data_IF_448309935955
#
_entry.id   IF_448309935955
#
_cell.length_a   1.000
_cell.length_b   1.000
_cell.length_c   1.000
_cell.angle_alpha   90.00
_cell.angle_beta   90.00
_cell.angle_gamma   90.00
#
_symmetry.space_group_name_H-M   'P 1'
#
loop_
_entity.id
_entity.type
_entity.pdbx_description
1 polymer ?
#
# COMPACT_ATOMS: atom_id res chain seq x y z
N UNK A 1 -5.84 5.81 8.68
CA UNK A 1 -4.97 7.19 7.90
C UNK A 1 -3.82 6.19 6.94
N UNK A 2 -4.13 6.97 5.77
CA UNK A 2 -3.17 6.43 4.46
C UNK A 2 -2.45 7.92 4.06
N UNK A 3 -1.19 7.10 4.32
CA UNK A 3 -0.20 8.27 3.36
C UNK A 3 0.14 8.27 2.22
N UNK A 4 -0.88 8.68 1.05
CA UNK A 4 -0.64 8.06 0.17
C UNK A 4 0.17 9.44 -1.20
N UNK A 5 1.43 8.45 -2.28
CA UNK A 5 1.97 8.53 -3.11
C UNK A 5 1.29 8.96 -4.25
N UNK A 6 -0.09 9.97 -4.48
CA UNK A 6 -0.63 9.74 -5.60
C UNK A 6 0.24 10.56 -7.12
N UNK A 7 1.15 11.69 -7.16
CA UNK A 7 2.49 11.56 -7.90
C UNK A 7 2.64 10.84 -8.59
N UNK A 8 3.25 9.16 -8.00
CA UNK A 8 3.31 8.33 -8.79
C UNK A 8 2.16 6.97 -8.79
N UNK A 9 1.14 7.44 -8.91
CA UNK A 9 -0.09 6.49 -8.65
C UNK A 9 -0.52 7.03 -10.30
N UNK A 10 -0.13 6.27 -11.25
CA UNK A 10 0.25 6.24 -12.88
C UNK A 10 -1.47 5.86 -12.96
N UNK A 11 -1.65 4.65 -13.00
CA UNK A 11 -3.00 3.84 -12.71
C UNK A 11 -4.52 4.37 -12.54
N UNK A 12 -4.28 5.37 -11.56
CA UNK A 12 -5.20 6.11 -10.96
C UNK A 12 -6.10 5.00 -10.01
N UNK A 13 -4.99 4.25 -8.99
CA UNK A 13 -5.81 3.25 -8.12
C UNK A 13 -5.93 3.51 -6.61
N UNK A 14 -5.32 5.02 -6.39
CA UNK A 14 -5.99 5.68 -5.36
C UNK A 14 -6.89 7.09 -5.36
N UNK A 15 -7.40 6.94 -6.83
CA UNK A 15 -8.33 7.54 -7.44
C UNK A 15 -9.73 7.98 -6.00
N UNK A 16 -10.37 8.80 -5.24
CA UNK A 16 -11.21 8.89 -4.59
C UNK A 16 -11.01 7.69 -3.29
N UNK A 17 -9.53 6.96 -3.17
CA UNK A 17 -9.19 6.79 -2.16
C UNK A 17 -8.72 7.24 -0.82
N UNK A 18 -9.51 7.15 0.62
CA UNK A 18 -8.47 8.46 1.53
C UNK A 18 -8.15 7.64 2.96
N UNK A 19 -8.82 6.15 2.69
CA UNK A 19 -7.91 5.17 3.78
C UNK A 19 -8.33 3.65 3.04
N UNK A 20 -7.27 2.75 4.12
CA UNK A 20 -7.78 1.75 3.91
C UNK A 20 -7.56 0.96 5.53
N UNK A 21 -8.18 0.15 5.64
CA UNK A 21 -8.33 -0.84 7.34
C UNK A 21 -7.06 -0.40 7.68
N UNK A 22 -7.09 -0.34 8.57
CA UNK A 22 -5.87 0.31 9.74
C UNK A 22 -5.83 -1.04 10.26
N UNK A 23 -4.72 -1.93 10.30
CA UNK A 23 -4.29 -3.01 10.63
C UNK A 23 -2.57 -2.57 11.13
N UNK A 24 -2.20 -2.35 12.12
CA UNK A 24 -1.12 -1.90 12.97
C UNK A 24 -0.61 -3.14 13.43
N UNK A 25 -0.18 -4.01 12.02
CA UNK A 25 1.19 -4.89 12.15
C UNK A 25 2.24 -4.81 11.92
N UNK A 26 3.38 -5.67 12.02
CA UNK A 26 4.71 -5.52 12.06
C UNK A 26 5.00 -4.82 10.56
N UNK A 27 6.23 -4.58 10.31
CA UNK A 27 6.73 -3.61 9.23
C UNK A 27 6.91 -5.08 7.52
N UNK A 28 5.57 -4.01 7.16
CA UNK A 28 5.52 -5.33 5.74
C UNK A 28 5.90 -4.37 4.58
N UNK A 29 6.47 -5.39 3.36
CA UNK A 29 6.89 -5.37 2.48
C UNK A 29 8.08 -3.57 1.97
N UNK A 30 8.87 -3.95 2.85
CA UNK A 30 10.09 -3.10 2.93
C UNK A 30 10.59 -3.62 1.79
N UNK A 31 11.13 -2.72 0.97
CA UNK A 31 11.64 -3.30 -0.25
C UNK A 31 13.54 -3.53 -0.13
N UNK A 32 13.91 -4.46 -0.43
CA UNK A 32 15.53 -4.82 -0.83
C UNK A 32 16.04 -3.61 -1.62
N UNK A 33 17.62 -3.70 -1.41
CA UNK A 33 18.30 -2.65 -2.02
C UNK A 33 17.89 -2.44 -3.84
N UNK A 34 17.48 -3.79 -3.97
CA UNK A 34 17.99 -3.87 -5.55
C UNK A 34 16.14 -4.01 -6.09
N UNK A 35 15.60 -3.16 -5.65
CA UNK A 35 14.05 -3.57 -5.86
C UNK A 35 13.75 -2.21 -7.19
N UNK A 36 14.57 -0.67 -6.96
CA UNK A 36 14.81 0.16 -8.03
C UNK A 36 13.60 0.40 -8.34
N UNK A 37 13.26 1.37 -9.41
CA UNK A 37 12.46 1.76 -10.10
C UNK A 37 11.15 0.87 -10.95
N UNK A 38 11.24 -0.25 -10.49
CA UNK A 38 10.26 -1.61 -10.43
C UNK A 38 9.34 -2.15 -9.96
N UNK A 39 9.45 -1.37 -8.31
CA UNK A 39 8.32 -1.49 -7.34
C UNK A 39 8.38 0.04 -7.31
N UNK A 40 6.94 -0.17 -7.35
CA UNK A 40 6.27 1.92 -6.36
C UNK A 40 5.72 1.12 -5.46
N UNK A 41 6.21 2.29 -4.64
CA UNK A 41 5.34 2.07 -2.97
C UNK A 41 4.21 3.38 -3.18
N UNK A 42 2.63 3.25 -2.95
CA UNK A 42 2.04 4.24 -3.48
C UNK A 42 1.21 4.57 -2.23
N UNK A 43 1.39 3.65 -1.20
CA UNK A 43 0.65 4.48 0.36
C UNK A 43 1.59 3.54 1.00
N UNK A 44 1.88 4.31 2.47
CA UNK A 44 2.33 3.66 3.90
C UNK A 44 1.17 4.22 4.73
N UNK A 45 1.43 3.71 5.98
CA UNK A 45 0.41 3.49 7.05
C UNK A 45 1.10 3.51 8.54
N UNK A 46 0.35 4.19 9.31
CA UNK A 46 1.37 4.35 10.77
C UNK A 46 1.56 2.84 11.31
N UNK A 47 2.77 2.68 12.17
CA UNK A 47 2.82 1.48 12.82
C UNK A 47 2.52 1.68 14.22
N UNK A 48 2.71 0.57 14.85
CA UNK A 48 1.77 0.91 16.66
C UNK A 48 3.06 1.01 17.22
N UNK A 49 3.69 2.15 17.65
CA UNK A 49 4.95 2.27 18.31
C UNK A 49 4.87 2.16 19.84
N UNK A 50 3.71 0.95 20.45
CA UNK A 50 3.71 1.05 21.83
C UNK A 50 3.92 -0.83 21.66
N UNK A 51 4.45 -1.50 20.67
CA UNK A 51 5.14 -2.56 20.31
C UNK A 51 6.86 -2.43 19.88
N UNK A 52 7.72 -2.95 20.89
CA UNK A 52 8.47 -3.42 20.19
C UNK A 52 9.43 -4.38 19.07
N UNK A 53 9.82 -3.01 18.01
CA UNK A 53 10.22 -3.59 16.89
C UNK A 53 11.24 -3.44 16.88
N UNK A 54 12.89 -4.18 16.38
CA UNK A 54 13.82 -3.52 15.55
C UNK A 54 13.55 -2.72 14.59
N UNK A 55 12.77 -2.22 13.75
CA UNK A 55 12.21 -1.43 12.92
C UNK A 55 11.37 -0.52 13.08
N UNK A 56 10.68 -0.59 14.51
CA UNK A 56 10.68 1.03 15.27
C UNK A 56 11.58 1.80 15.79
N UNK A 57 12.48 0.88 16.60
CA UNK A 57 13.39 1.57 17.73
C UNK A 57 14.87 2.00 16.52
N UNK A 58 14.70 1.53 14.57
CA UNK A 58 15.26 2.02 13.76
C UNK A 58 14.62 3.39 13.70
N UNK A 59 13.82 4.10 14.01
CA UNK A 59 12.56 5.59 14.12
C UNK A 59 12.07 5.27 12.89
N UNK A 60 11.52 4.28 12.19
CA UNK A 60 10.83 4.23 11.94
C UNK A 60 9.07 4.01 12.18
N UNK A 61 8.11 4.69 11.25
CA UNK A 61 7.22 5.31 12.42
C UNK A 61 5.88 4.48 10.96
N UNK A 62 6.05 4.70 10.29
CA UNK A 62 5.05 4.23 8.90
C UNK A 62 5.53 2.65 7.77
N UNK A 63 4.78 2.40 7.58
CA UNK A 63 5.30 0.72 6.58
C UNK A 63 4.20 1.07 5.36
N UNK A 64 4.87 0.14 4.46
CA UNK A 64 4.54 0.38 2.89
C UNK A 64 3.19 -0.77 3.21
N UNK A 65 2.50 -0.31 2.58
CA UNK A 65 0.73 -0.87 2.75
C UNK A 65 0.03 -1.30 1.67
N UNK A 66 0.84 -0.51 0.31
CA UNK A 66 0.16 -0.68 -1.35
C UNK A 66 1.80 -0.29 -2.13
N UNK A 67 1.85 -1.53 -2.99
CA UNK A 67 2.59 -1.68 -3.85
C UNK A 67 2.24 -1.64 -5.22
N UNK A 68 2.73 -0.74 -6.29
CA UNK A 68 2.53 -0.83 -7.50
C UNK A 68 3.66 -1.71 -8.25
N UNK A 69 3.61 -2.67 -9.45
CA UNK A 69 4.69 -2.82 -9.74
C UNK A 69 4.65 -3.45 -11.10
N UNK A 70 4.83 -2.02 -12.38
CA UNK A 70 4.24 -1.69 -13.24
C UNK A 70 5.34 -3.19 -14.21
N UNK A 71 4.41 -2.65 -15.56
CA UNK A 71 5.38 -4.58 -16.48
C UNK A 71 7.12 -3.66 -16.84
N UNK A 72 7.26 -4.77 -17.23
CA UNK A 72 8.91 -4.55 -17.84
C UNK A 72 9.35 -5.68 -18.39
N UNK A 73 10.40 -5.61 -18.89
CA UNK A 73 10.75 -7.12 -19.85
C UNK A 73 10.33 -8.33 -19.43
N UNK A 74 10.41 -8.55 -18.39
CA UNK A 74 10.39 -9.77 -17.49
C UNK A 74 8.63 -10.27 -16.83
N UNK A 75 8.06 -9.18 -16.77
CA UNK A 75 6.68 -9.51 -16.38
C UNK A 75 5.82 -8.57 -16.90
N UNK A 76 4.88 -9.12 -17.84
CA UNK A 76 3.76 -8.58 -19.03
C UNK A 76 3.03 -7.83 -18.08
N UNK A 77 2.41 -7.62 -17.12
CA UNK A 77 1.51 -7.19 -16.19
C UNK A 77 1.30 -6.55 -15.33
N UNK A 78 0.90 -5.74 -14.91
CA UNK A 78 1.20 -4.59 -13.86
C UNK A 78 0.40 -5.77 -12.17
N UNK A 79 0.97 -5.62 -11.34
CA UNK A 79 1.03 -6.42 -10.23
C UNK A 79 1.03 -5.19 -8.89
N UNK A 80 -0.60 -5.85 -8.44
CA UNK A 80 -0.81 -4.34 -7.25
C UNK A 80 -0.88 -5.56 -6.35
N UNK A 81 0.01 -5.12 -5.07
CA UNK A 81 0.62 -6.24 -3.88
C UNK A 81 -0.08 -4.96 -2.00
N UNK A 82 -1.03 -5.86 -1.81
CA UNK A 82 -1.78 -5.21 -0.82
C UNK A 82 -1.82 -6.25 0.76
N UNK A 83 -1.57 -6.04 1.57
CA UNK A 83 -1.91 -7.05 2.98
C UNK A 83 -3.51 -7.55 2.66
N UNK A 84 -3.82 -8.73 2.72
CA UNK A 84 -5.24 -8.72 3.18
C UNK A 84 -5.88 -8.64 4.22
N UNK A 85 -5.76 -8.24 5.31
CA UNK A 85 -6.03 -7.41 6.30
C UNK A 85 -7.23 -5.82 5.58
N UNK A 86 -6.61 -5.64 4.61
CA UNK A 86 -7.32 -4.18 4.60
C UNK A 86 -8.51 -4.59 3.48
N UNK A 87 -9.24 -5.70 3.01
CA UNK A 87 -10.24 -5.60 2.56
C UNK A 87 -11.34 -6.07 3.78
N UNK A 88 -10.85 -6.24 5.09
CA UNK A 88 -11.98 -6.37 6.23
C UNK A 88 -12.71 -4.84 6.37
N UNK A 89 -14.23 -5.37 6.06
CA UNK A 89 -15.15 -3.72 6.27
C UNK A 89 -15.42 -3.43 7.44
N UNK A 90 -14.84 -3.97 8.50
CA UNK A 90 -14.96 -4.38 10.38
C UNK A 90 -14.71 -2.62 10.98
N UNK A 91 -13.93 -1.74 9.98
CA UNK A 91 -13.28 -0.69 10.26
C UNK A 91 -14.31 0.85 9.41
N UNK A 92 -15.35 1.02 9.13
CA UNK A 92 -15.85 1.76 8.55
C UNK A 92 -15.53 2.65 7.56
N UNK A 93 -14.57 1.77 6.71
CA UNK A 93 -13.39 2.20 5.41
C UNK A 93 -14.50 1.58 3.72
N UNK A 94 -15.51 1.33 4.10
CA UNK A 94 -16.47 0.65 2.78
C UNK A 94 -16.38 1.34 1.72
N UNK A 95 -16.07 2.47 1.54
CA UNK A 95 -16.39 3.53 0.36
C UNK A 95 -15.03 3.44 -0.22
N UNK A 96 -14.07 3.79 0.54
CA UNK A 96 -12.40 3.74 0.25
C UNK A 96 -12.18 2.41 -0.49
N UNK A 97 -12.40 1.05 0.16
CA UNK A 97 -12.58 -0.34 -0.14
C UNK A 97 -12.77 -0.28 -1.89
N UNK A 98 -14.62 -0.15 -1.77
CA UNK A 98 -15.37 0.02 -2.69
C UNK A 98 -14.68 0.88 -4.26
N UNK A 99 -13.92 2.23 -3.63
CA UNK A 99 -13.37 3.37 -4.64
C UNK A 99 -12.16 2.32 -5.36
N UNK A 100 -11.34 1.76 -4.00
CA UNK A 100 -10.11 0.84 -4.54
C UNK A 100 -10.32 -0.69 -5.54
N UNK A 101 -11.74 -1.28 -5.16
CA UNK A 101 -12.03 -2.08 -5.90
C UNK A 101 -12.30 -1.89 -7.31
N UNK A 102 -12.81 -0.27 -7.45
CA UNK A 102 -13.55 -0.49 -8.35
C UNK A 102 -12.44 0.09 -9.11
N UNK A 103 -11.80 1.33 -9.16
CA UNK A 103 -10.03 1.55 -10.00
C UNK A 103 -9.29 0.44 -10.18
N UNK A 104 -9.29 -0.64 -9.18
CA UNK A 104 -8.14 -1.89 -9.74
C UNK A 104 -9.17 -2.79 -10.90
N UNK A 105 -10.67 -2.91 -10.61
CA UNK A 105 -10.85 -3.35 -12.16
C UNK A 105 -11.20 -2.61 -13.54
N UNK A 106 -10.88 -1.20 -13.64
CA UNK A 106 -10.63 -0.19 -14.71
C UNK A 106 -9.06 0.05 -14.97
N UNK A 107 -8.63 -0.31 -14.32
CA UNK A 107 -7.00 -0.24 -14.63
C UNK A 107 -6.48 -0.76 -15.77
N UNK A 108 -5.88 -0.04 -16.32
CA UNK A 108 -5.42 -0.36 -18.27
C UNK A 108 -3.90 -0.05 -17.98
#
# INVERSE_FOLDING_TARGET
PLNAFRDIDAKGLLKDVTSLSLHPHLPHYSLTKNAGDSVKVLARQPIDMERPHPFTEAGNTEFNCLLWLPPNSERAGDIVMTDSTHFTVLFGVSDSIANFWRNLALMK
#
